data_IF_024291287646
#
_entry.id   IF_024291287646
#
_cell.length_a   1.000
_cell.length_b   1.000
_cell.length_c   1.000
_cell.angle_alpha   90.00
_cell.angle_beta   90.00
_cell.angle_gamma   90.00
#
_symmetry.space_group_name_H-M   'P 1'
#
loop_
_entity.id
_entity.type
_entity.pdbx_description
1 polymer ?
#
# COMPACT_ATOMS: atom_id res chain seq x y z
N UNK A 1 -11.73 16.94 11.63
CA UNK A 1 -11.62 16.45 10.52
C UNK A 1 -12.96 15.54 9.99
N UNK A 2 -13.13 16.51 8.46
CA UNK A 2 -14.66 16.03 8.00
C UNK A 2 -14.15 14.87 7.21
N UNK A 3 -15.15 13.86 6.95
CA UNK A 3 -15.01 12.80 5.49
C UNK A 3 -14.64 13.74 4.67
N UNK A 4 -13.91 13.14 3.76
CA UNK A 4 -13.37 13.48 2.42
C UNK A 4 -13.59 12.79 1.50
N UNK A 5 -13.99 11.65 1.44
CA UNK A 5 -15.13 10.43 0.26
C UNK A 5 -15.25 11.07 -1.06
N UNK A 6 -15.23 12.19 -0.88
CA UNK A 6 -16.25 12.50 -2.08
C UNK A 6 -14.99 13.33 -2.81
N UNK A 7 -13.97 13.36 -2.58
CA UNK A 7 -12.93 13.71 -3.04
C UNK A 7 -11.89 12.51 -3.59
N UNK A 8 -12.37 11.23 -3.39
CA UNK A 8 -11.39 10.09 -3.86
C UNK A 8 -12.29 9.42 -4.91
N UNK A 9 -11.67 8.36 -5.45
CA UNK A 9 -11.92 7.30 -6.54
C UNK A 9 -11.50 6.22 -5.62
N UNK A 10 -12.30 5.15 -5.39
CA UNK A 10 -12.05 4.32 -5.02
C UNK A 10 -12.07 2.79 -5.77
N UNK A 11 -11.15 2.42 -6.05
CA UNK A 11 -11.49 1.13 -6.76
C UNK A 11 -10.96 -0.22 -5.90
N UNK A 12 -11.18 -1.38 -6.29
CA UNK A 12 -11.11 -2.53 -5.72
C UNK A 12 -11.44 -3.79 -6.49
N UNK A 13 -10.36 -4.73 -6.27
CA UNK A 13 -10.37 -6.10 -7.31
C UNK A 13 -10.01 -7.25 -6.86
N UNK A 14 -10.47 -8.50 -7.28
CA UNK A 14 -10.23 -9.25 -6.77
C UNK A 14 -9.37 -10.35 -7.75
N UNK A 15 -8.93 -11.35 -7.81
CA UNK A 15 -8.44 -12.17 -8.56
C UNK A 15 -9.57 -12.51 -9.60
N UNK A 16 -10.83 -12.59 -9.38
CA UNK A 16 -11.72 -13.66 -9.82
C UNK A 16 -13.00 -12.28 -10.41
N UNK A 17 -12.75 -11.36 -9.99
CA UNK A 17 -12.65 -10.11 -10.59
C UNK A 17 -12.47 -8.25 -10.72
N UNK A 18 -12.02 -7.85 -11.31
CA UNK A 18 -10.78 -7.26 -11.58
C UNK A 18 -11.23 -5.86 -11.15
N UNK A 19 -12.72 -5.65 -10.98
CA UNK A 19 -13.35 -4.28 -11.80
C UNK A 19 -15.10 -4.01 -10.88
N UNK A 20 -15.08 -4.86 -10.06
CA UNK A 20 -16.67 -4.88 -9.52
C UNK A 20 -16.72 -4.79 -7.89
N UNK A 21 -15.89 -3.06 -7.81
CA UNK A 21 -16.21 -2.34 -6.72
C UNK A 21 -17.80 -2.91 -5.43
N UNK A 22 -18.74 -3.14 -6.77
CA UNK A 22 -19.83 -2.82 -6.15
C UNK A 22 -20.40 -4.31 -5.56
N UNK A 23 -19.40 -5.35 -6.47
CA UNK A 23 -20.45 -6.81 -5.93
C UNK A 23 -19.01 -6.92 -4.56
N UNK A 24 -17.51 -6.50 -4.37
CA UNK A 24 -16.93 -6.65 -3.24
C UNK A 24 -17.31 -5.87 -1.89
N UNK A 25 -17.95 -4.64 -2.54
CA UNK A 25 -18.56 -3.75 -1.22
C UNK A 25 -19.58 -4.31 -1.10
N UNK A 26 -20.54 -5.15 -1.81
CA UNK A 26 -22.38 -5.68 -1.31
C UNK A 26 -21.82 -7.03 -0.10
N UNK A 27 -20.29 -7.46 -0.87
CA UNK A 27 -20.04 -8.53 0.21
C UNK A 27 -19.63 -8.36 1.38
N UNK A 28 -19.29 -7.52 1.55
CA UNK A 28 -18.42 -6.26 2.66
C UNK A 28 -16.51 -6.60 2.66
N UNK A 29 -16.06 -7.09 1.84
CA UNK A 29 -14.70 -7.55 1.65
C UNK A 29 -13.69 -6.72 2.01
N UNK A 30 -14.27 -5.28 1.62
CA UNK A 30 -12.77 -4.35 2.46
C UNK A 30 -13.85 -3.42 2.84
N UNK A 31 -13.34 -2.49 3.36
CA UNK A 31 -13.66 -1.44 4.46
C UNK A 31 -12.61 0.14 3.85
N UNK A 32 -13.19 1.17 3.27
CA UNK A 32 -12.79 2.49 3.37
C UNK A 32 -13.79 3.13 4.20
N UNK A 33 -13.08 3.94 5.13
CA UNK A 33 -13.38 4.60 6.23
C UNK A 33 -12.56 6.16 6.18
N UNK A 34 -12.80 7.33 5.39
CA UNK A 34 -12.05 8.64 5.53
C UNK A 34 -12.08 9.21 6.67
N UNK A 35 -12.73 9.02 7.64
CA UNK A 35 -12.67 9.44 8.93
C UNK A 35 -12.86 8.75 10.12
N UNK A 36 -12.03 7.57 9.71
CA UNK A 36 -11.79 6.74 11.28
C UNK A 36 -11.12 7.38 12.12
N UNK A 37 -11.24 7.07 13.71
CA UNK A 37 -10.86 7.36 14.86
C UNK A 37 -9.76 6.51 15.59
N UNK A 38 -7.90 6.45 14.93
CA UNK A 38 -7.30 5.13 15.18
C UNK A 38 -7.40 5.52 16.04
N UNK A 39 -7.62 6.23 17.25
CA UNK A 39 -7.17 6.25 18.33
C UNK A 39 -8.11 5.58 19.64
N UNK A 40 -9.41 4.95 19.04
CA UNK A 40 -10.21 3.90 19.53
C UNK A 40 -9.46 2.34 19.08
N UNK A 41 -8.40 2.33 18.55
CA UNK A 41 -7.82 1.21 18.28
C UNK A 41 -6.21 1.40 19.16
N UNK A 42 -6.26 2.72 19.86
CA UNK A 42 -4.83 2.55 21.18
C UNK A 42 -3.79 3.36 20.27
N UNK A 43 -3.72 3.74 18.95
CA UNK A 43 -3.31 4.25 17.81
C UNK A 43 -2.89 6.21 18.31
N UNK A 44 -1.27 6.09 18.62
CA UNK A 44 -1.11 7.49 18.96
C UNK A 44 -1.38 8.27 17.64
N UNK A 45 -1.62 9.70 18.39
CA UNK A 45 -1.76 10.59 17.01
C UNK A 45 -0.13 10.40 15.81
N UNK A 46 -0.63 10.58 14.80
CA UNK A 46 0.75 10.70 13.47
C UNK A 46 1.27 11.72 13.64
N UNK A 47 2.59 11.58 13.21
CA UNK A 47 3.59 12.49 14.02
C UNK A 47 3.15 14.15 13.11
N UNK A 48 2.96 14.07 11.82
CA UNK A 48 2.56 14.96 11.07
C UNK A 48 1.28 15.20 11.09
N UNK A 49 0.27 15.01 12.00
CA UNK A 49 -1.37 15.23 11.63
C UNK A 49 -0.82 16.83 12.48
N UNK A 50 -1.77 17.59 11.57
CA UNK A 50 -2.12 19.21 12.66
C UNK A 50 -3.14 18.30 13.67
N UNK A 51 -3.03 19.43 14.33
CA UNK A 51 -3.76 19.70 15.72
C UNK A 51 -3.73 18.17 16.33
N UNK A 52 -2.64 17.34 16.29
CA UNK A 52 -2.82 16.00 16.97
C UNK A 52 -3.97 15.26 16.78
N UNK A 53 -4.28 15.66 15.45
CA UNK A 53 -5.82 14.75 14.90
C UNK A 53 -5.22 13.00 14.86
N UNK A 54 -6.27 12.39 15.72
CA UNK A 54 -6.83 11.03 15.70
C UNK A 54 -7.35 10.23 14.18
N UNK A 55 -7.74 10.80 13.57
CA UNK A 55 -8.27 10.74 11.95
C UNK A 55 -7.81 10.68 11.03
N UNK A 56 -7.95 9.43 10.25
CA UNK A 56 -7.15 9.38 9.00
C UNK A 56 -7.68 8.26 8.03
N UNK A 57 -7.74 7.98 6.47
CA UNK A 57 -8.29 7.19 6.05
C UNK A 57 -7.67 5.68 6.38
N UNK A 58 -8.56 4.99 7.01
CA UNK A 58 -8.61 3.17 6.72
C UNK A 58 -9.05 2.53 5.72
N UNK A 59 -8.15 1.46 5.14
CA UNK A 59 -8.44 0.42 4.43
C UNK A 59 -8.02 -0.67 5.18
N UNK A 60 -9.27 -1.54 4.58
CA UNK A 60 -8.98 -3.14 5.01
C UNK A 60 -9.45 -3.75 4.10
N UNK A 61 -8.78 -5.38 3.82
CA UNK A 61 -9.23 -5.90 2.38
C UNK A 61 -9.52 -7.80 3.25
N UNK A 62 -10.11 -8.49 2.33
CA UNK A 62 -10.45 -9.45 3.16
C UNK A 62 -10.82 -9.39 4.32
N UNK A 63 -12.14 -9.15 4.40
CA UNK A 63 -12.58 -8.70 5.69
C UNK A 63 -13.64 -9.98 5.79
N UNK A 64 -13.61 -10.78 4.74
CA UNK A 64 -15.14 -11.44 4.73
C UNK A 64 -14.26 -12.91 3.51
N UNK A 65 -14.66 -14.40 4.37
CA UNK A 65 -14.74 -15.19 3.84
C UNK A 65 -15.57 -15.88 3.20
N UNK A 66 -16.16 -15.13 2.26
CA UNK A 66 -17.83 -15.37 1.28
C UNK A 66 -17.56 -16.70 0.43
N UNK A 67 -16.96 -17.75 1.07
CA UNK A 67 -17.49 -18.88 0.84
C UNK A 67 -16.30 -19.68 -0.73
N UNK A 68 -16.60 -18.54 -1.27
CA UNK A 68 -16.04 -19.33 -3.01
C UNK A 68 -14.49 -19.38 -3.21
N UNK A 69 -13.66 -19.53 -2.14
CA UNK A 69 -12.50 -19.66 -1.94
C UNK A 69 -11.52 -18.12 -2.09
N UNK A 70 -10.77 -17.95 -0.83
CA UNK A 70 -10.18 -17.26 -0.59
C UNK A 70 -9.30 -16.15 -1.61
N UNK A 71 -9.78 -14.83 -2.28
CA UNK A 71 -9.18 -14.24 -3.20
C UNK A 71 -8.33 -13.32 -2.68
N UNK A 72 -7.26 -13.22 -3.68
CA UNK A 72 -6.60 -11.78 -3.27
C UNK A 72 -6.88 -10.92 -3.62
N UNK A 73 -7.08 -9.92 -2.60
CA UNK A 73 -7.68 -8.61 -3.25
C UNK A 73 -6.60 -7.39 -3.05
N UNK A 74 -7.31 -6.23 -3.27
CA UNK A 74 -6.53 -5.03 -3.69
C UNK A 74 -7.94 -3.67 -3.33
N UNK A 75 -7.41 -2.14 -3.02
CA UNK A 75 -7.89 -1.72 -2.74
C UNK A 75 -7.14 -0.10 -3.19
N UNK A 76 -7.47 0.22 -4.13
CA UNK A 76 -6.83 1.30 -4.29
C UNK A 76 -7.38 2.68 -4.04
N UNK A 77 -6.99 3.90 -3.68
CA UNK A 77 -7.67 5.20 -3.50
C UNK A 77 -7.21 6.31 -4.54
N UNK A 78 -7.78 6.95 -5.64
CA UNK A 78 -6.91 8.24 -6.46
C UNK A 78 -7.87 9.43 -5.74
N UNK A 79 -6.96 10.44 -5.39
CA UNK A 79 -7.53 11.84 -5.68
C UNK A 79 -8.74 12.15 -6.71
N UNK A 80 -9.60 12.74 -6.45
CA UNK A 80 -10.76 13.00 -7.52
C UNK A 80 -10.23 13.79 -8.79
N UNK A 81 -10.40 13.94 -9.85
CA UNK A 81 -10.15 14.92 -10.34
C UNK A 81 -8.33 15.66 -10.57
N UNK A 82 -7.59 14.66 -9.82
CA UNK A 82 -6.25 14.98 -9.72
C UNK A 82 -5.14 14.53 -10.84
N UNK A 83 -4.45 15.10 -11.41
CA UNK A 83 -3.23 14.68 -12.61
C UNK A 83 -2.18 15.73 -12.17
N UNK A 84 -1.14 15.10 -11.90
CA UNK A 84 0.24 14.83 -11.94
C UNK A 84 1.08 14.98 -12.72
N UNK A 85 2.30 16.14 -13.35
CA UNK A 85 3.01 15.75 -13.63
C UNK A 85 4.34 16.81 -13.20
N UNK A 86 5.64 16.44 -13.49
CA UNK A 86 6.93 17.18 -13.79
C UNK A 86 7.51 16.26 -12.19
N UNK A 87 8.05 17.43 -11.60
CA UNK A 87 8.60 17.11 -10.06
C UNK A 87 7.19 17.20 -9.21
N UNK A 88 7.45 16.20 -8.25
CA UNK A 88 5.67 16.18 -7.58
C UNK A 88 6.26 14.83 -6.66
N UNK A 89 5.30 14.76 -5.24
CA UNK A 89 5.92 14.12 -4.25
C UNK A 89 4.53 13.96 -3.09
N UNK A 90 4.11 12.83 -2.96
CA UNK A 90 3.05 12.03 -1.83
C UNK A 90 3.65 11.71 -0.42
N UNK A 91 3.34 12.46 -0.03
CA UNK A 91 3.87 12.58 1.64
C UNK A 91 2.51 11.86 2.25
N UNK A 92 2.72 11.12 3.52
CA UNK A 92 1.68 10.24 4.41
C UNK A 92 2.52 9.55 5.28
N UNK A 93 1.92 9.80 6.70
CA UNK A 93 2.54 8.81 7.79
C UNK A 93 1.15 7.96 7.59
N UNK A 94 2.05 6.80 7.78
CA UNK A 94 1.24 5.07 7.65
C UNK A 94 1.76 4.55 9.38
N UNK A 95 0.29 3.81 9.34
CA UNK A 95 0.52 2.72 10.36
C UNK A 95 -0.22 1.62 9.67
N UNK A 96 0.85 0.23 10.08
CA UNK A 96 -0.36 -0.77 9.41
C UNK A 96 -0.61 -1.58 10.67
N UNK A 97 -1.55 -1.96 11.03
CA UNK A 97 -1.79 -2.61 11.93
C UNK A 97 -2.59 -3.96 11.33
N UNK A 98 -1.96 -4.61 12.70
CA UNK A 98 -2.33 -6.50 12.11
C UNK A 98 -2.56 -7.29 13.67
N UNK A 99 -2.98 -8.42 13.60
CA UNK A 99 -3.43 -9.36 14.80
C UNK A 99 -2.39 -10.26 15.16
N UNK A 100 -1.91 -10.22 16.35
CA UNK A 100 -1.11 -11.55 16.90
C UNK A 100 0.46 -10.53 16.55
N UNK A 101 1.17 -11.46 17.21
CA UNK A 101 2.40 -11.10 16.89
C UNK A 101 3.18 -11.78 15.72
N UNK A 102 4.12 -10.83 15.02
CA UNK A 102 4.78 -11.35 13.97
C UNK A 102 6.00 -12.74 13.73
N UNK A 103 5.40 -13.50 12.89
CA UNK A 103 5.90 -14.86 12.57
C UNK A 103 5.43 -16.10 13.73
N UNK A 104 3.78 -15.33 14.56
CA UNK A 104 2.65 -16.40 14.94
C UNK A 104 2.11 -16.68 14.17
N UNK A 105 2.28 -17.33 13.25
CA UNK A 105 0.90 -17.92 12.54
C UNK A 105 -0.45 -17.35 12.47
N UNK A 106 -0.53 -16.29 12.36
CA UNK A 106 -1.68 -15.52 11.84
C UNK A 106 -1.55 -14.13 11.45
N UNK A 107 -0.58 -14.35 10.42
CA UNK A 107 0.31 -13.38 9.83
C UNK A 107 -1.20 -12.92 8.66
N UNK A 108 -1.15 -11.65 8.34
CA UNK A 108 -2.67 -11.12 6.99
C UNK A 108 -1.45 -11.65 5.91
N UNK A 109 -0.27 -11.22 5.30
CA UNK A 109 0.44 -11.13 4.34
C UNK A 109 -0.32 -9.88 3.57
N UNK A 110 -0.78 -9.02 4.45
CA UNK A 110 -1.39 -7.60 4.02
C UNK A 110 -0.55 -6.66 3.95
N UNK A 111 -0.44 -5.90 2.55
CA UNK A 111 0.52 -4.59 2.40
C UNK A 111 0.09 -3.43 2.07
N UNK A 112 0.44 -2.61 2.79
CA UNK A 112 0.31 -1.58 2.18
C UNK A 112 1.20 -0.80 0.81
N UNK A 113 0.34 -0.04 -0.11
CA UNK A 113 0.33 0.55 -1.90
C UNK A 113 0.69 1.80 -1.52
N UNK A 114 1.32 2.29 -2.40
CA UNK A 114 1.77 3.39 -2.62
C UNK A 114 2.41 3.69 -4.38
N UNK A 115 1.38 4.28 -5.16
CA UNK A 115 1.59 4.28 -6.35
C UNK A 115 1.93 5.88 -7.11
N UNK A 116 2.25 6.11 -8.51
CA UNK A 116 2.60 7.04 -9.08
C UNK A 116 2.35 6.87 -10.18
N UNK A 117 1.99 8.19 -10.71
CA UNK A 117 1.78 8.11 -12.84
C UNK A 117 0.30 7.03 -13.30
N UNK A 118 -0.43 6.97 -12.21
CA UNK A 118 -1.56 6.19 -12.75
C UNK A 118 -2.50 6.91 -13.32
N UNK A 119 -3.15 6.42 -13.92
CA UNK A 119 -4.57 6.63 -14.45
C UNK A 119 -5.78 6.60 -14.11
N UNK A 120 -5.93 6.31 -12.74
CA UNK A 120 -6.78 6.59 -11.64
C UNK A 120 -8.33 5.44 -11.87
N UNK A 121 -7.98 4.26 -13.34
CA UNK A 121 -9.20 3.98 -13.93
C UNK A 121 -9.15 2.36 -13.90
N UNK A 122 -7.40 1.96 -13.00
CA UNK A 122 -7.30 0.52 -13.29
C UNK A 122 -7.19 -0.11 -11.37
N UNK A 123 -7.17 -0.48 -10.96
CA UNK A 123 -6.93 -1.26 -9.92
C UNK A 123 -5.38 -1.54 -9.93
N UNK A 124 -4.39 -1.56 -9.54
CA UNK A 124 -2.62 -1.95 -9.04
C UNK A 124 -2.45 -2.51 -8.11
N UNK A 125 -2.30 -4.11 -8.12
CA UNK A 125 -1.94 -4.66 -7.13
C UNK A 125 -1.77 -5.70 -7.77
N UNK A 126 -0.52 -6.49 -6.99
CA UNK A 126 0.59 -7.50 -7.63
C UNK A 126 -0.08 -8.82 -7.87
N UNK A 127 -1.19 -9.24 -8.10
CA UNK A 127 -2.02 -10.60 -8.17
C UNK A 127 -2.40 -10.82 -9.62
N UNK A 128 -2.70 -9.52 -10.26
CA UNK A 128 -3.81 -9.01 -11.11
C UNK A 128 -2.89 -8.88 -12.30
N UNK A 129 -3.29 -8.79 -13.83
CA UNK A 129 -2.45 -8.66 -14.81
C UNK A 129 -3.09 -7.02 -15.49
N UNK A 130 -3.49 -6.70 -14.59
CA UNK A 130 -4.44 -4.86 -14.46
C UNK A 130 -3.84 -3.78 -13.89
N UNK A 131 -3.17 -3.04 -14.34
CA UNK A 131 -3.04 -1.75 -13.32
C UNK A 131 -1.95 -1.06 -14.09
N UNK A 132 -1.81 0.33 -14.01
CA UNK A 132 -0.82 1.11 -14.55
C UNK A 132 -0.06 2.25 -13.74
N UNK A 133 1.13 2.56 -14.25
CA UNK A 133 1.86 3.21 -13.71
C UNK A 133 3.11 2.24 -12.54
N UNK A 134 3.20 3.12 -11.96
CA UNK A 134 4.45 2.65 -10.81
C UNK A 134 3.94 2.50 -9.29
N UNK A 135 4.10 1.38 -8.58
CA UNK A 135 3.38 1.44 -7.13
C UNK A 135 4.87 0.36 -6.56
N UNK A 136 4.50 0.70 -5.14
CA UNK A 136 5.66 0.02 -4.29
C UNK A 136 4.33 -0.54 -3.14
N UNK A 137 4.87 -1.80 -3.05
CA UNK A 137 4.12 -2.28 -1.69
C UNK A 137 5.36 -2.79 -0.29
N UNK A 138 4.68 -2.37 0.97
CA UNK A 138 4.79 -3.25 1.90
C UNK A 138 4.51 -3.77 2.86
N UNK A 139 4.55 -5.12 3.22
CA UNK A 139 4.16 -5.65 4.51
C UNK A 139 4.28 -5.37 6.19
N UNK A 140 3.48 -5.17 6.87
CA UNK A 140 2.98 -4.32 8.47
C UNK A 140 4.47 -5.27 9.06
N UNK A 141 3.77 -6.55 9.08
CA UNK A 141 4.54 -7.98 10.17
C UNK A 141 5.93 -8.66 9.82
N UNK A 142 6.20 -8.99 8.70
CA UNK A 142 7.34 -9.34 7.79
C UNK A 142 6.98 -10.48 8.43
N UNK A 143 8.53 -11.43 7.73
CA UNK A 143 8.41 -12.67 7.80
C UNK A 143 8.15 -13.80 6.77
N UNK A 144 8.23 -13.08 5.70
CA UNK A 144 7.73 -13.67 4.03
C UNK A 144 8.91 -13.56 3.73
N UNK A 145 9.41 -13.99 2.17
CA UNK A 145 10.22 -14.27 1.23
C UNK A 145 10.47 -12.83 1.16
N UNK A 146 9.38 -12.41 0.77
CA UNK A 146 9.50 -11.20 0.09
C UNK A 146 8.58 -10.20 1.36
N UNK A 147 8.83 -8.97 1.57
CA UNK A 147 8.34 -7.91 2.57
C UNK A 147 8.43 -6.74 1.69
N UNK A 148 8.83 -6.41 0.93
CA UNK A 148 9.01 -5.05 0.26
C UNK A 148 9.23 -5.22 -1.25
N UNK A 149 8.41 -4.65 -2.00
CA UNK A 149 7.51 -4.93 -3.43
C UNK A 149 7.86 -3.49 -4.53
N UNK A 150 7.76 -3.96 -5.25
CA UNK A 150 8.06 -2.78 -6.59
C UNK A 150 7.23 -3.47 -8.01
N UNK A 151 6.49 -2.74 -8.48
CA UNK A 151 5.23 -3.39 -9.45
C UNK A 151 5.74 -1.76 -10.96
N UNK A 152 5.46 -2.32 -11.66
CA UNK A 152 5.18 -1.00 -12.97
C UNK A 152 4.12 -2.15 -13.93
N UNK A 153 3.17 -1.86 -14.72
CA UNK A 153 2.21 -1.84 -15.12
C UNK A 153 2.80 -1.63 -16.84
N UNK A 154 2.41 -2.15 -17.62
CA UNK A 154 2.89 -1.22 -19.05
C UNK A 154 1.71 -0.46 -20.07
N UNK A 155 1.32 -0.16 -20.94
CA UNK A 155 0.08 0.42 -21.56
C UNK A 155 -1.05 -0.73 -21.77
N UNK A 156 -0.56 -1.82 -21.68
CA UNK A 156 -1.20 -2.88 -21.96
C UNK A 156 -1.97 -3.46 -20.49
N UNK A 157 -1.55 -2.73 -19.62
CA UNK A 157 -1.63 -3.49 -18.15
C UNK A 157 -0.94 -4.69 -17.67
N UNK A 158 -0.28 -4.63 -18.40
CA UNK A 158 0.37 -5.95 -18.21
C UNK A 158 1.41 -5.68 -16.63
N UNK A 159 1.19 -6.68 -15.44
CA UNK A 159 1.81 -6.14 -14.12
C UNK A 159 3.06 -6.74 -14.02
N UNK A 160 4.03 -6.36 -14.31
CA UNK A 160 5.54 -7.19 -14.13
C UNK A 160 6.28 -6.55 -12.63
N UNK A 161 6.72 -7.85 -12.00
CA UNK A 161 7.06 -7.26 -10.69
C UNK A 161 8.53 -6.94 -11.01
N UNK A 162 9.21 -5.69 -10.77
CA UNK A 162 10.12 -4.92 -11.18
C UNK A 162 11.58 -5.75 -10.83
N UNK A 163 12.31 -5.70 -11.46
CA UNK A 163 13.84 -6.03 -11.24
C UNK A 163 14.75 -5.51 -10.07
N UNK A 164 15.55 -5.58 -9.21
CA UNK A 164 15.70 -5.47 -8.21
C UNK A 164 16.25 -3.68 -8.68
N UNK A 165 16.01 -2.83 -8.03
CA UNK A 165 15.77 -1.12 -7.94
C UNK A 165 17.67 -1.12 -8.03
N UNK A 166 17.97 0.12 -8.35
CA UNK A 166 19.21 0.94 -7.86
C UNK A 166 19.68 0.31 -6.36
N UNK A 167 19.02 0.82 -5.42
CA UNK A 167 19.10 0.86 -4.08
C UNK A 167 19.24 -1.21 -4.01
N UNK A 168 18.86 -1.81 -4.41
CA UNK A 168 19.81 -3.30 -4.44
C UNK A 168 18.30 -3.77 -2.97
N UNK A 169 17.61 -2.56 -2.81
CA UNK A 169 16.34 -3.24 -1.21
C UNK A 169 14.84 -4.06 -1.39
N UNK A 170 14.63 -3.39 -3.05
CA UNK A 170 13.54 -3.75 -3.33
C UNK A 170 13.33 -5.69 -3.45
N UNK A 171 12.37 -6.43 -3.09
CA UNK A 171 12.70 -7.62 -3.36
C UNK A 171 13.22 -8.42 -2.39
N UNK A 172 13.52 -7.88 -1.28
CA UNK A 172 13.96 -8.10 -0.16
C UNK A 172 12.84 -8.83 1.26
N UNK A 173 12.70 -9.11 2.45
CA UNK A 173 12.59 -9.24 3.44
C UNK A 173 12.90 -8.52 4.67
N UNK A 174 11.92 -8.59 5.68
CA UNK A 174 12.85 -7.83 6.68
C UNK A 174 14.31 -8.27 7.42
N UNK A 175 14.75 -9.11 7.45
CA UNK A 175 15.62 -9.60 8.24
C UNK A 175 17.07 -9.23 7.16
N UNK A 176 16.59 -8.19 6.09
CA UNK A 176 17.78 -7.77 5.59
C UNK A 176 17.89 -6.51 6.21
N UNK A 177 19.61 -6.38 6.23
CA UNK A 177 20.20 -5.54 7.52
C UNK A 177 19.61 -3.65 7.21
N UNK A 178 19.16 -3.41 6.16
CA UNK A 178 18.74 -1.95 6.01
C UNK A 178 17.47 -2.10 6.83
N UNK A 179 16.62 -2.79 6.36
CA UNK A 179 15.39 -2.82 7.01
C UNK A 179 15.42 -2.55 8.84
N UNK A 180 16.32 -3.84 8.76
CA UNK A 180 16.54 -4.07 10.82
C UNK A 180 16.98 -2.79 11.09
N UNK A 181 17.77 -2.04 10.36
CA UNK A 181 18.31 -0.69 10.70
C UNK A 181 17.23 0.51 10.55
N UNK A 182 16.00 0.21 9.83
CA UNK A 182 15.36 1.24 9.65
C UNK A 182 14.48 1.63 10.06
N UNK A 183 13.71 -0.18 11.03
CA UNK A 183 12.44 -0.34 11.72
C UNK A 183 12.94 -1.34 13.11
N UNK A 184 13.64 -0.79 13.92
CA UNK A 184 14.59 -1.27 15.11
C UNK A 184 13.67 -1.80 16.28
N UNK A 185 13.58 -3.03 16.53
CA UNK A 185 13.38 -3.38 17.91
C UNK A 185 13.46 -3.13 19.01
N UNK A 186 12.81 -2.78 19.93
CA UNK A 186 11.89 -2.82 20.38
C UNK A 186 10.32 -1.55 19.74
N UNK A 187 11.26 -0.62 19.21
CA UNK A 187 10.19 0.37 18.49
C UNK A 187 9.39 -0.01 17.70
N UNK A 188 9.23 -0.58 16.99
CA UNK A 188 8.65 -1.26 15.75
C UNK A 188 8.81 -3.04 16.61
N UNK A 189 6.93 -3.73 16.56
CA UNK A 189 7.17 -5.19 17.25
C UNK A 189 7.95 -6.03 16.37
N UNK A 190 8.03 -6.09 15.14
CA UNK A 190 8.65 -7.30 14.10
C UNK A 190 10.11 -6.23 14.11
N UNK A 191 11.36 -6.36 13.88
CA UNK A 191 12.85 -6.06 13.79
C UNK A 191 12.59 -6.15 12.06
N UNK A 192 12.76 -5.09 11.26
CA UNK A 192 12.97 -4.80 10.14
C UNK A 192 11.43 -4.74 8.89
N UNK A 193 10.52 -4.76 9.96
CA UNK A 193 8.80 -4.55 9.09
C UNK A 193 8.05 -3.15 9.74
N UNK A 194 7.70 -2.56 9.46
CA UNK A 194 7.15 -1.37 9.31
C UNK A 194 5.96 -1.06 10.55
N UNK A 195 5.40 -2.31 10.74
CA UNK A 195 4.13 -2.46 11.57
C UNK A 195 3.77 -1.89 12.77
N UNK A 196 2.58 -1.59 13.04
CA UNK A 196 2.98 -1.04 14.96
C UNK A 196 2.88 -0.07 15.09
N UNK A 197 3.72 0.35 14.18
CA UNK A 197 4.24 1.94 14.50
C UNK A 197 3.72 3.02 13.66
N UNK A 198 4.14 5.02 14.01
CA UNK A 198 4.24 5.09 12.42
C UNK A 198 5.31 5.39 12.00
N UNK A 199 5.57 5.29 10.34
CA UNK A 199 6.62 5.18 9.31
C UNK A 199 5.94 6.84 8.46
N UNK A 200 7.03 7.57 8.11
CA UNK A 200 6.89 8.47 7.51
C UNK A 200 7.14 7.84 5.62
N UNK A 201 6.13 7.94 4.73
CA UNK A 201 6.48 7.10 3.77
C UNK A 201 6.34 8.89 2.28
N UNK A 202 7.32 8.52 2.11
CA UNK A 202 7.33 9.31 0.27
C UNK A 202 7.17 8.71 -1.01
N UNK A 203 6.46 8.82 -2.06
CA UNK A 203 7.11 8.54 -3.42
C UNK A 203 6.61 10.09 -3.78
N UNK A 204 7.81 9.83 -4.79
CA UNK A 204 8.55 11.13 -5.76
C UNK A 204 8.56 10.68 -6.59
N UNK A 205 8.75 11.98 -7.41
CA UNK A 205 9.31 11.86 -8.62
C UNK A 205 10.00 13.38 -8.79
N UNK A 206 11.57 13.08 -9.51
CA UNK A 206 12.33 13.77 -9.16
C UNK A 206 12.99 13.74 -10.79
N UNK A 207 12.74 15.05 -11.42
CA UNK A 207 13.22 15.00 -12.87
C UNK A 207 12.43 13.61 -13.88
N UNK A 208 13.73 12.62 -13.74
CA UNK A 208 13.35 11.42 -14.67
C UNK A 208 13.57 10.21 -13.61
N UNK A 209 13.73 10.40 -11.97
CA UNK A 209 13.81 9.61 -11.58
C UNK A 209 12.30 9.50 -9.98
N UNK A 210 12.00 7.88 -10.48
CA UNK A 210 11.05 8.01 -9.19
C UNK A 210 11.62 7.11 -7.61
N UNK A 211 11.21 7.70 -6.88
CA UNK A 211 12.04 7.47 -5.24
C UNK A 211 10.57 7.06 -4.37
N UNK A 212 10.71 5.85 -3.75
CA UNK A 212 10.31 5.48 -2.60
C UNK A 212 11.23 5.75 -1.03
N UNK A 213 10.37 6.23 -0.02
CA UNK A 213 11.29 7.12 1.07
C UNK A 213 10.67 6.47 2.11
N UNK A 214 11.21 5.65 3.21
CA UNK A 214 11.07 5.17 4.58
C UNK A 214 11.27 6.18 5.02
N UNK A 215 11.16 6.93 6.44
CA UNK A 215 11.14 7.49 7.46
C UNK A 215 12.85 8.16 6.63
N UNK A 216 12.66 9.00 6.02
CA UNK A 216 13.80 9.78 5.31
C UNK A 216 15.09 8.88 4.61
N UNK A 217 15.04 7.73 4.15
CA UNK A 217 16.26 6.54 3.53
C UNK A 217 14.95 6.51 2.28
N UNK A 218 15.66 6.80 1.54
CA UNK A 218 15.12 5.64 -0.26
C UNK A 218 15.35 4.39 -0.44
N UNK A 219 14.50 3.68 -0.48
CA UNK A 219 14.71 2.48 -0.29
C UNK A 219 14.38 1.94 -1.89
N UNK A 220 13.72 2.43 -2.67
CA UNK A 220 13.69 2.35 -3.82
C UNK A 220 14.13 3.13 -4.88
N UNK A 221 14.65 3.26 -6.30
CA UNK A 221 14.98 4.38 -6.92
C UNK A 221 14.94 3.95 -8.35
N UNK A 222 13.74 4.14 -8.89
CA UNK A 222 13.78 3.97 -10.61
C UNK A 222 13.49 5.33 -11.75
N UNK A 223 14.10 4.69 -13.14
CA UNK A 223 14.07 5.81 -13.97
C UNK A 223 12.32 5.98 -13.81
N UNK A 224 11.91 7.28 -14.16
CA UNK A 224 10.22 7.78 -14.51
C UNK A 224 10.06 7.38 -15.98
N UNK A 225 11.03 6.94 -16.79
CA UNK A 225 10.69 6.82 -18.18
C UNK A 225 11.38 5.52 -18.36
N UNK A 226 11.39 4.49 -18.37
CA UNK A 226 11.56 3.17 -19.41
C UNK A 226 10.76 3.30 -20.71
N UNK A 227 11.86 2.78 -21.92
CA UNK A 227 11.83 2.79 -22.91
C UNK A 227 11.08 1.46 -23.55
N UNK A 228 11.70 0.25 -22.23
CA UNK A 228 11.12 -1.00 -22.32
C UNK A 228 9.63 -1.45 -22.14
N UNK A 229 8.96 -0.32 -20.75
CA UNK A 229 7.62 -0.58 -20.18
C UNK A 229 6.33 0.22 -20.52
N UNK A 230 6.83 1.59 -21.55
CA UNK A 230 5.85 2.40 -21.46
C UNK A 230 5.58 2.94 -20.17
N UNK A 231 6.38 3.33 -18.93
CA UNK A 231 5.70 4.09 -17.89
C UNK A 231 5.83 5.48 -18.16
N UNK A 232 4.63 5.73 -17.56
CA UNK A 232 4.11 7.08 -17.84
C UNK A 232 5.03 8.42 -17.09
N UNK A 233 4.97 9.13 -17.35
CA UNK A 233 6.23 10.13 -16.94
C UNK A 233 4.73 11.67 -15.95
N UNK A 234 3.48 11.01 -16.18
CA UNK A 234 2.25 11.83 -15.42
C UNK A 234 1.13 11.01 -15.34
N UNK A 235 0.38 11.23 -14.17
CA UNK A 235 -0.96 10.83 -13.73
C UNK A 235 -1.39 10.84 -12.12
N UNK A 236 -2.32 10.51 -12.14
CA UNK A 236 -2.82 10.83 -10.76
C UNK A 236 -1.79 9.82 -9.66
N UNK A 237 -1.87 9.78 -8.08
CA UNK A 237 -1.19 8.67 -7.26
C UNK A 237 -2.22 8.06 -6.43
N UNK A 238 -1.46 7.09 -6.28
CA UNK A 238 -2.33 5.80 -5.42
C UNK A 238 -2.18 5.81 -4.66
N UNK A 239 -2.90 5.33 -2.84
CA UNK A 239 -2.65 4.99 -2.07
C UNK A 239 -3.44 4.03 -1.94
N UNK A 240 -3.15 2.35 -1.35
CA UNK A 240 -4.14 0.92 -1.12
C UNK A 240 -3.58 0.58 0.14
N UNK A 241 -4.09 -0.52 0.11
CA UNK A 241 -3.69 -1.45 0.60
C UNK A 241 -4.27 -3.42 0.03
N UNK A 242 -3.30 -3.85 0.12
CA UNK A 242 -3.87 -5.38 -1.33
C UNK A 242 -3.51 -6.35 -0.17
N UNK A 243 -4.05 -7.48 -0.12
CA UNK A 243 -3.89 -9.08 0.30
C UNK A 243 -3.55 -9.63 -1.01
N UNK A 244 -2.31 -10.38 -0.89
CA UNK A 244 -1.89 -10.94 -2.53
C UNK A 244 -1.69 -12.68 -2.11
N UNK A 245 -2.55 -13.25 -0.89
CA UNK A 245 -3.07 -14.65 -0.20
C UNK A 245 -4.31 -14.22 0.04
N UNK A 246 -4.79 -14.82 -0.05
CA UNK A 246 -5.98 -14.91 0.39
C UNK A 246 -6.42 -15.42 1.89
N UNK A 247 -5.73 -14.75 2.99
CA UNK A 247 -5.51 -14.81 3.95
C UNK A 247 -6.53 -14.21 4.90
N UNK A 248 -7.89 -14.84 5.39
CA UNK A 248 -9.36 -13.57 5.84
C UNK A 248 -8.31 -13.08 6.96
N UNK A 249 -8.72 -11.72 6.88
CA UNK A 249 -8.34 -10.84 8.50
C UNK A 249 -9.18 -11.47 9.85
N UNK A 250 -8.09 -11.79 10.57
CA UNK A 250 -9.30 -12.42 11.49
C UNK A 250 -8.43 -12.19 13.18
N UNK A 251 -9.29 -11.03 14.09
CA UNK A 251 -10.42 -10.64 13.41
C UNK A 251 -10.26 -9.20 12.19
N UNK A 252 -10.93 -9.32 11.05
CA UNK A 252 -10.90 -7.74 10.77
C UNK A 252 -10.65 -7.07 11.05
N UNK A 253 -10.87 -6.31 12.06
CA UNK A 253 -11.00 -4.84 12.43
C UNK A 253 -9.87 -4.68 12.90
N UNK A 254 -8.59 -5.64 13.35
CA UNK A 254 -7.46 -4.94 13.51
C UNK A 254 -6.52 -5.06 12.64
N UNK A 255 -6.63 -5.66 11.45
CA UNK A 255 -6.23 -5.77 9.97
C UNK A 255 -6.75 -4.39 9.44
N UNK A 256 -5.82 -3.70 8.86
CA UNK A 256 -6.13 -1.98 7.99
C UNK A 256 -4.48 -1.00 8.06
N UNK A 257 -5.00 -0.55 7.35
CA UNK A 257 -3.77 0.70 7.08
C UNK A 257 -4.51 1.77 7.62
N UNK A 258 -3.79 2.59 8.41
CA UNK A 258 -4.13 4.23 8.40
C UNK A 258 -3.24 5.08 8.05
#
# INVERSE_FOLDING_TARGET
NTDTSANWIVLSGTNADENDDAYDAALGDFTVDFAFDYSTRGIPPAPNSGDKSTRGVRISVNNNDDTTGSEAMGVNLFPAKQNFSGNYAVRVDMWINYNGPAGGGTGSTEHAIFGMNQSGEQVGWSSQPTGDGVWFGVDGEGGSSTDYYSFEADDSGTVSPLPPDLAGMVGKNNTHPVYQFLFPSPAFETQGAPGKNWVSVEVRQDDDVLSWVMNGMVIASRPASDEFFGVRTEGTVMLGYMDLFNSIANPKEDNFVV
#
